data_IF_811558574817
#
_entry.id   IF_811558574817
#
_cell.length_a   1.000
_cell.length_b   1.000
_cell.length_c   1.000
_cell.angle_alpha   90.00
_cell.angle_beta   90.00
_cell.angle_gamma   90.00
#
_symmetry.space_group_name_H-M   'P 1'
#
loop_
_entity.id
_entity.type
_entity.pdbx_description
1 polymer ?
#
# COMPACT_ATOMS: atom_id res chain seq x y z
N UNK A 1 5.31 -0.48 -6.51
CA UNK A 1 5.43 -1.06 -4.95
C UNK A 1 4.43 -1.58 -4.23
N UNK A 2 4.29 -0.54 -2.95
CA UNK A 2 3.94 -0.76 -1.52
C UNK A 2 2.37 -0.53 -1.79
N UNK A 3 2.30 0.07 -2.65
CA UNK A 3 0.41 0.72 -3.81
C UNK A 3 -0.13 -0.18 -4.22
N UNK A 4 0.53 -0.96 -4.91
CA UNK A 4 0.07 -2.00 -5.57
C UNK A 4 0.01 -3.39 -4.91
N UNK A 5 1.10 -3.55 -3.99
CA UNK A 5 0.62 -4.52 -3.18
C UNK A 5 -0.67 -4.73 -1.87
N UNK A 6 -0.56 -3.53 -1.24
CA UNK A 6 -1.63 -3.13 -0.53
C UNK A 6 -3.14 -2.98 -0.79
N UNK A 7 -2.93 -2.63 -2.52
CA UNK A 7 -4.26 -1.89 -2.82
C UNK A 7 -4.89 -0.72 -2.42
N UNK A 8 -4.17 0.14 -1.43
CA UNK A 8 -4.13 0.88 -0.39
C UNK A 8 -3.52 2.84 -0.77
N UNK A 9 -4.42 3.82 -1.34
CA UNK A 9 -3.79 4.73 -1.77
C UNK A 9 -2.47 5.25 -1.26
N UNK A 10 -1.86 6.17 -1.95
CA UNK A 10 -0.34 6.72 -1.59
C UNK A 10 -0.32 7.52 -0.57
N UNK A 11 -1.71 8.36 -0.13
CA UNK A 11 -1.15 9.23 1.09
C UNK A 11 -0.89 8.21 2.11
N UNK A 12 -2.34 7.42 2.22
CA UNK A 12 -2.72 6.76 3.35
C UNK A 12 -1.46 5.74 3.07
N UNK A 13 -0.88 5.22 2.54
CA UNK A 13 0.34 4.13 2.77
C UNK A 13 1.22 4.83 3.39
N UNK A 14 1.56 6.46 3.08
CA UNK A 14 2.79 7.02 3.29
C UNK A 14 2.16 7.69 4.70
N UNK A 15 1.22 7.56 5.14
CA UNK A 15 1.03 8.19 6.62
C UNK A 15 0.96 6.78 7.60
N UNK A 16 0.88 5.68 6.98
CA UNK A 16 0.54 4.17 7.95
C UNK A 16 2.20 4.13 8.35
N UNK A 17 3.16 4.45 7.17
CA UNK A 17 4.53 4.09 7.17
C UNK A 17 5.04 4.88 8.14
N UNK A 18 4.90 6.00 7.61
CA UNK A 18 5.24 7.15 8.98
C UNK A 18 4.82 6.95 10.53
N UNK A 19 3.93 6.92 10.43
CA UNK A 19 3.35 6.15 11.77
C UNK A 19 3.85 4.49 12.49
N UNK A 20 4.04 3.64 11.75
CA UNK A 20 5.38 2.63 11.79
C UNK A 20 6.56 2.79 12.47
N UNK A 21 7.01 3.75 11.79
CA UNK A 21 8.35 4.04 11.61
C UNK A 21 8.45 5.00 13.39
N UNK A 22 7.29 6.05 13.40
CA UNK A 22 7.64 6.39 14.62
C UNK A 22 7.24 6.01 15.97
N UNK A 23 6.45 4.47 16.23
CA UNK A 23 6.96 3.54 16.82
C UNK A 23 8.05 2.45 16.42
N UNK A 24 8.83 3.13 16.20
CA UNK A 24 10.00 1.99 15.82
C UNK A 24 9.93 0.84 15.10
N UNK A 25 8.61 0.16 14.42
CA UNK A 25 8.70 -1.26 14.16
C UNK A 25 9.03 -1.02 12.96
N UNK A 26 9.11 -0.14 11.76
CA UNK A 26 9.53 -0.06 10.70
C UNK A 26 10.82 1.39 10.47
N UNK A 27 12.21 0.84 9.80
CA UNK A 27 13.06 1.60 9.46
C UNK A 27 13.34 2.08 7.70
N UNK A 28 13.44 3.37 7.70
CA UNK A 28 13.55 4.15 6.09
C UNK A 28 15.29 4.00 5.71
N UNK A 29 15.34 3.03 4.64
CA UNK A 29 16.75 3.54 3.94
C UNK A 29 16.76 4.28 2.32
N UNK A 30 17.76 4.78 2.08
CA UNK A 30 17.88 5.01 0.94
C UNK A 30 18.48 3.78 -0.20
N UNK A 31 17.70 3.84 -0.90
CA UNK A 31 18.15 2.96 -2.13
C UNK A 31 19.36 3.31 -2.54
N UNK A 32 20.58 2.70 -3.18
CA UNK A 32 21.52 3.19 -3.88
C UNK A 32 21.56 3.73 -4.86
N UNK A 33 20.84 2.93 -5.61
CA UNK A 33 20.38 3.26 -6.64
C UNK A 33 19.23 4.51 -7.87
N UNK A 34 19.05 4.84 -6.57
CA UNK A 34 17.87 6.21 -6.51
C UNK A 34 17.63 7.21 -5.48
N UNK A 35 18.01 7.61 -5.07
CA UNK A 35 17.80 8.79 -4.06
C UNK A 35 16.94 9.07 -3.82
N UNK A 36 15.69 9.29 -4.67
CA UNK A 36 14.25 9.21 -4.86
C UNK A 36 13.69 8.26 -4.33
N UNK A 37 14.22 7.03 -3.96
CA UNK A 37 13.51 5.68 -4.00
C UNK A 37 13.58 5.85 -2.33
N UNK A 38 12.73 4.87 -1.10
CA UNK A 38 13.33 4.96 -0.02
C UNK A 38 12.67 3.30 0.23
N UNK A 39 13.48 2.29 0.42
CA UNK A 39 12.99 0.78 0.89
C UNK A 39 12.95 1.11 2.41
N UNK A 40 11.56 0.42 2.95
CA UNK A 40 11.19 0.01 4.30
C UNK A 40 11.34 -1.08 4.54
N UNK A 41 12.15 -1.37 5.76
CA UNK A 41 12.38 -2.81 6.48
C UNK A 41 11.88 -2.74 7.91
N UNK A 42 11.42 -3.44 8.28
CA UNK A 42 10.81 -4.19 9.73
C UNK A 42 12.36 -4.46 10.38
N UNK A 43 12.12 -3.97 12.07
CA UNK A 43 13.05 -3.88 13.20
C UNK A 43 12.59 -4.45 13.02
N UNK A 44 13.82 -5.17 14.94
CA UNK A 44 13.22 -6.48 15.45
C UNK A 44 11.72 -6.01 15.97
N UNK A 45 11.61 -5.30 17.05
CA UNK A 45 10.91 -4.80 17.33
C UNK A 45 9.54 -4.75 16.73
N UNK A 46 9.47 -4.17 15.34
CA UNK A 46 8.33 -4.77 14.30
C UNK A 46 8.40 -5.74 13.70
N UNK A 47 8.96 -6.90 14.09
CA UNK A 47 8.96 -8.50 13.80
C UNK A 47 8.09 -9.10 15.22
N UNK A 48 8.08 -8.69 16.14
CA UNK A 48 7.87 -8.87 17.90
C UNK A 48 6.45 -8.39 17.50
N UNK A 49 6.16 -7.08 17.12
CA UNK A 49 4.58 -6.87 16.60
C UNK A 49 3.96 -7.34 15.78
N UNK A 50 4.74 -7.78 14.71
CA UNK A 50 3.70 -8.52 13.94
C UNK A 50 3.44 -10.12 14.26
N UNK A 51 4.40 -10.68 14.39
CA UNK A 51 3.93 -11.97 15.21
C UNK A 51 3.38 -12.32 16.28
N UNK A 52 3.20 -11.20 17.54
CA UNK A 52 1.87 -10.96 18.22
C UNK A 52 0.71 -10.62 17.60
N UNK A 53 0.41 -9.85 16.18
CA UNK A 53 -1.02 -9.52 15.63
C UNK A 53 -1.06 -10.58 14.75
N UNK A 54 -0.39 -11.62 14.38
CA UNK A 54 -0.22 -12.50 13.48
C UNK A 54 -1.89 -13.56 14.10
N UNK A 55 -1.76 -14.17 15.53
CA UNK A 55 -2.62 -14.85 15.41
C UNK A 55 -4.07 -14.11 16.53
N UNK A 56 -4.18 -13.11 16.76
CA UNK A 56 -5.36 -12.12 16.59
C UNK A 56 -5.98 -11.95 15.21
N UNK A 57 -5.29 -11.48 13.77
CA UNK A 57 -5.70 -11.33 12.90
C UNK A 57 -5.68 -12.94 12.55
N UNK A 58 -5.98 -13.86 12.45
CA UNK A 58 -6.53 -15.05 12.41
C UNK A 58 -7.68 -15.59 13.21
N UNK A 59 -7.85 -15.34 14.54
CA UNK A 59 -8.50 -15.38 15.08
C UNK A 59 -10.10 -14.62 15.06
N UNK A 60 -9.76 -13.22 14.20
CA UNK A 60 -10.68 -12.64 14.07
C UNK A 60 -11.29 -12.81 12.57
N UNK A 61 -10.77 -13.40 11.84
CA UNK A 61 -11.28 -13.43 10.34
C UNK A 61 -11.71 -14.89 10.82
N UNK A 62 -11.49 -16.06 11.34
CA UNK A 62 -12.18 -17.60 12.21
C UNK A 62 -13.62 -16.98 12.81
N UNK A 63 -13.23 -15.86 13.51
CA UNK A 63 -15.11 -15.23 13.86
C UNK A 63 -15.50 -15.06 13.15
N UNK A 64 -14.87 -14.14 12.30
CA UNK A 64 -16.15 -13.17 11.08
C UNK A 64 -16.61 -14.62 10.13
N UNK A 65 -15.72 -15.71 9.51
CA UNK A 65 -15.92 -16.73 9.01
C UNK A 65 -17.13 -17.74 9.46
N UNK A 66 -16.95 -17.41 10.92
CA UNK A 66 -17.87 -18.62 11.54
C UNK A 66 -19.08 -18.57 11.46
N UNK A 67 -19.82 -17.66 11.13
CA UNK A 67 -21.52 -17.23 10.37
C UNK A 67 -21.52 -17.50 9.22
N UNK A 68 -20.77 -18.63 8.97
CA UNK A 68 -20.85 -19.24 7.53
C UNK A 68 -20.32 -20.54 7.78
N UNK A 69 -21.09 -21.98 7.31
CA UNK A 69 -21.03 -22.96 7.41
C UNK A 69 -19.67 -23.34 6.55
N UNK A 70 -18.88 -24.25 7.30
CA UNK A 70 -17.51 -24.84 7.16
C UNK A 70 -17.10 -24.84 5.51
N UNK A 71 -18.11 -25.47 4.72
CA UNK A 71 -18.15 -25.50 3.05
C UNK A 71 -18.34 -24.40 2.68
N UNK A 72 -18.71 -23.27 3.27
CA UNK A 72 -18.56 -22.05 2.46
C UNK A 72 -18.18 -21.30 2.46
N UNK A 73 -16.65 -21.54 3.55
CA UNK A 73 -15.77 -20.62 3.83
C UNK A 73 -14.84 -20.16 2.63
N UNK A 74 -14.18 -21.22 2.56
CA UNK A 74 -13.41 -21.14 1.10
C UNK A 74 -14.06 -20.57 -0.12
N UNK A 75 -15.02 -21.16 -0.25
CA UNK A 75 -16.04 -20.52 -1.43
C UNK A 75 -16.14 -18.84 -1.58
N UNK A 76 -16.37 -18.09 -0.46
CA UNK A 76 -16.03 -17.09 -0.10
C UNK A 76 -15.14 -16.47 -0.11
N UNK A 77 -14.31 -16.80 0.54
CA UNK A 77 -12.90 -16.00 0.38
C UNK A 77 -12.16 -15.92 -1.47
N UNK A 78 -12.69 -17.38 -2.20
CA UNK A 78 -12.21 -17.57 -3.30
C UNK A 78 -13.25 -16.84 -4.10
N UNK A 79 -14.16 -16.33 -4.05
CA UNK A 79 -14.96 -14.82 -4.52
C UNK A 79 -14.64 -13.56 -4.42
N UNK A 80 -14.14 -13.39 -3.41
CA UNK A 80 -13.81 -11.95 -2.80
C UNK A 80 -12.18 -12.02 -3.41
N UNK A 81 -11.67 -12.90 -3.46
CA UNK A 81 -10.12 -12.84 -4.10
C UNK A 81 -10.07 -12.73 -5.63
N UNK A 82 -11.26 -13.14 -6.74
CA UNK A 82 -11.19 -13.16 -8.12
C UNK A 82 -12.30 -11.47 -7.73
N UNK A 83 -12.78 -11.31 -7.23
CA UNK A 83 -13.53 -9.80 -7.30
C UNK A 83 -12.13 -8.71 -7.61
N UNK A 84 -11.39 -8.78 -6.03
CA UNK A 84 -10.62 -7.96 -5.88
C UNK A 84 -9.13 -8.05 -6.94
N UNK A 85 -9.03 -9.30 -7.70
CA UNK A 85 -7.90 -9.17 -8.96
C UNK A 85 -8.60 -8.32 -10.14
N UNK A 86 -9.73 -9.02 -10.38
CA UNK A 86 -10.63 -8.55 -11.63
C UNK A 86 -10.71 -6.65 -11.38
N UNK A 87 -10.95 -6.28 -9.80
CA UNK A 87 -10.89 -4.44 -9.91
C UNK A 87 -9.24 -4.00 -9.53
N UNK A 88 -8.28 -5.07 -9.37
CA UNK A 88 -7.44 -4.13 -9.23
C UNK A 88 -6.38 -3.79 -10.92
N UNK A 89 -7.08 -5.14 -11.65
CA UNK A 89 -6.94 -5.25 -12.79
C UNK A 89 -7.21 -3.91 -13.84
N UNK A 90 -8.54 -3.53 -13.44
CA UNK A 90 -9.47 -1.85 -13.85
C UNK A 90 -8.70 -1.03 -13.41
N UNK A 91 -8.37 -0.86 -12.34
CA UNK A 91 -7.76 0.46 -11.28
C UNK A 91 -6.18 0.89 -12.02
N UNK A 92 -5.92 -0.24 -12.19
CA UNK A 92 -4.36 -0.14 -12.52
C UNK A 92 -4.36 0.19 -14.87
N UNK A 93 -5.48 -0.16 -15.18
CA UNK A 93 -5.65 0.42 -16.84
C UNK A 93 -5.90 1.48 -16.59
N UNK A 94 -7.07 2.46 -16.03
CA UNK A 94 -7.41 3.73 -15.59
C UNK A 94 -6.43 5.10 -15.62
N UNK A 95 -5.32 5.05 -14.54
CA UNK A 95 -3.94 5.28 -14.01
C UNK A 95 -3.35 5.84 -15.11
N UNK A 96 -3.19 5.24 -16.16
CA UNK A 96 -2.11 5.66 -17.22
C UNK A 96 -2.75 6.69 -17.80
N UNK A 97 -3.57 7.45 -18.46
CA UNK A 97 -4.08 8.19 -18.88
C UNK A 97 -3.40 9.58 -18.27
N UNK A 98 -4.33 9.66 -16.96
CA UNK A 98 -3.98 10.99 -15.88
C UNK A 98 -2.67 11.71 -15.88
N UNK A 99 -1.24 10.40 -15.99
CA UNK A 99 -0.26 11.14 -15.37
C UNK A 99 0.37 12.05 -16.35
N UNK A 100 0.16 11.85 -17.63
CA UNK A 100 0.40 12.60 -18.89
C UNK A 100 0.12 14.22 -19.18
N UNK A 101 -0.71 14.42 -18.71
CA UNK A 101 -1.34 16.07 -18.87
C UNK A 101 -0.82 17.17 -17.89
N UNK A 102 0.04 16.32 -16.46
CA UNK A 102 0.05 17.13 -16.02
C UNK A 102 1.53 18.13 -15.55
N UNK A 103 2.15 17.03 -16.71
CA UNK A 103 3.59 17.54 -17.05
C UNK A 103 3.57 18.84 -18.47
N UNK A 104 2.74 18.68 -18.77
CA UNK A 104 2.77 19.96 -20.20
C UNK A 104 2.73 21.27 -19.65
N UNK A 105 2.19 21.68 -18.52
CA UNK A 105 1.82 23.02 -17.74
C UNK A 105 2.63 23.94 -17.16
N UNK A 106 3.76 22.96 -16.78
CA UNK A 106 4.54 23.77 -15.71
C UNK A 106 5.58 24.44 -16.41
N UNK A 107 5.79 24.74 -17.63
CA UNK A 107 7.59 25.40 -18.30
C UNK A 107 7.12 26.60 -18.90
N UNK A 108 6.08 27.12 -18.63
CA UNK A 108 5.97 28.91 -18.91
C UNK A 108 5.68 29.57 -17.95
N UNK A 109 6.36 30.21 -17.13
CA UNK A 109 6.83 31.48 -16.39
C UNK A 109 7.63 31.29 -15.45
N UNK A 110 8.70 31.76 -16.01
CA UNK A 110 10.19 32.39 -15.62
C UNK A 110 10.90 32.51 -16.61
N UNK A 111 10.91 33.96 -17.10
CA UNK A 111 11.92 34.96 -17.67
C UNK A 111 11.11 36.02 -18.24
N UNK A 112 10.84 36.99 -17.43
CA UNK A 112 10.55 38.31 -17.36
C UNK A 112 10.55 38.83 -15.67
N UNK A 113 11.53 39.47 -15.69
CA UNK A 113 11.41 41.21 -14.85
C UNK A 113 12.71 40.99 -14.54
N UNK A 114 13.51 42.07 -15.23
CA UNK A 114 13.98 43.62 -14.63
C UNK A 114 15.21 43.03 -13.74
N UNK A 115 16.55 43.65 -13.49
CA UNK A 115 17.07 44.76 -13.86
C UNK A 115 18.43 44.17 -15.07
#
# INVERSE_FOLDING_TARGET
>A
ALVEYTGIDRSTIADIVRRLIKRGMLQRRRTPHDARMYAVKLTPSGREALEAAEPIAKATEEQLLSVLPAQQRSIVVQALSTIVDKLKIEANGSKGAEGAAASATGRRRRSSARQ
#
